data_IF_871463617627
#
_entry.id   IF_871463617627
#
_cell.length_a   1.000
_cell.length_b   1.000
_cell.length_c   1.000
_cell.angle_alpha   90.00
_cell.angle_beta   90.00
_cell.angle_gamma   90.00
#
_symmetry.space_group_name_H-M   'P 1'
#
loop_
_entity.id
_entity.type
_entity.pdbx_description
1 polymer ?
#
# COMPACT_ATOMS: atom_id res chain seq x y z
N UNK A 1 3.94 -27.96 3.77
CA UNK A 1 4.23 -27.80 2.51
C UNK A 1 4.81 -26.72 1.97
N UNK A 2 5.44 -26.31 2.19
CA UNK A 2 5.83 -24.51 1.26
C UNK A 2 6.35 -25.21 -0.19
N UNK A 3 5.30 -24.98 -0.90
CA UNK A 3 5.85 -24.97 -2.66
C UNK A 3 6.39 -23.95 -2.66
N UNK A 4 7.58 -24.11 -3.32
CA UNK A 4 8.77 -22.97 -3.91
C UNK A 4 7.66 -22.79 -4.85
N UNK A 5 7.48 -21.62 -4.66
CA UNK A 5 6.87 -20.15 -5.93
C UNK A 5 8.29 -20.32 -7.36
N UNK A 6 7.50 -20.67 -8.50
CA UNK A 6 8.18 -20.00 -9.21
C UNK A 6 8.95 -18.79 -9.41
N UNK A 7 10.34 -18.60 -10.01
CA UNK A 7 10.91 -16.94 -10.12
C UNK A 7 9.71 -15.97 -10.30
N UNK A 8 8.79 -16.22 -10.90
CA UNK A 8 7.70 -14.97 -11.94
C UNK A 8 7.01 -15.00 -10.50
N UNK A 9 6.07 -16.06 -10.30
CA UNK A 9 5.22 -16.29 -9.21
C UNK A 9 5.78 -15.58 -8.12
N UNK A 10 7.04 -15.48 -7.44
CA UNK A 10 7.78 -14.76 -6.22
C UNK A 10 7.95 -13.17 -6.67
N UNK A 11 8.58 -12.88 -7.32
CA UNK A 11 8.57 -11.53 -8.36
C UNK A 11 7.08 -10.88 -8.30
N UNK A 12 6.03 -11.19 -8.84
CA UNK A 12 4.75 -11.16 -8.70
C UNK A 12 4.06 -11.08 -6.94
N UNK A 13 4.12 -11.75 -6.32
CA UNK A 13 3.95 -11.60 -5.00
C UNK A 13 4.81 -10.36 -4.39
N UNK A 14 5.76 -10.45 -4.61
CA UNK A 14 6.75 -9.20 -3.80
C UNK A 14 6.40 -8.24 -4.38
N UNK A 15 5.53 -7.82 -5.61
CA UNK A 15 5.13 -6.84 -6.48
C UNK A 15 3.40 -6.61 -5.51
N UNK A 16 2.96 -7.43 -5.63
CA UNK A 16 1.65 -7.28 -4.55
C UNK A 16 2.24 -6.89 -3.29
N UNK A 17 2.82 -7.47 -2.48
CA UNK A 17 3.03 -7.19 -1.28
C UNK A 17 3.61 -5.46 -0.92
N UNK A 18 4.19 -5.15 -2.16
CA UNK A 18 5.06 -3.77 -2.22
C UNK A 18 3.74 -2.69 -2.31
N UNK A 19 2.70 -3.14 -3.45
CA UNK A 19 1.73 -2.30 -3.17
C UNK A 19 0.64 -2.15 -2.31
N UNK A 20 0.16 -3.81 -2.31
CA UNK A 20 -0.71 -3.52 -0.83
C UNK A 20 -0.35 -2.96 0.58
N UNK A 21 1.20 -2.72 0.73
CA UNK A 21 2.03 -1.77 1.44
C UNK A 21 1.33 -0.33 1.29
N UNK A 22 1.59 0.22 0.25
CA UNK A 22 2.02 1.69 0.05
C UNK A 22 0.15 1.77 -0.08
N UNK A 23 -0.71 1.13 -0.41
CA UNK A 23 -2.17 1.11 -0.76
C UNK A 23 -3.20 1.57 0.84
N UNK A 24 -2.19 0.48 1.96
CA UNK A 24 -2.62 0.24 2.97
C UNK A 24 -2.55 1.57 4.12
N UNK A 25 -1.02 2.51 3.81
CA UNK A 25 -0.76 3.80 4.34
C UNK A 25 -1.67 4.85 3.63
N UNK A 26 -1.78 4.96 2.50
CA UNK A 26 -3.03 5.63 1.81
C UNK A 26 -4.27 5.86 2.66
N UNK A 27 -4.62 4.75 2.52
CA UNK A 27 -6.62 4.26 3.24
C UNK A 27 -6.23 4.89 4.74
N UNK A 28 -4.85 4.46 5.32
CA UNK A 28 -5.39 4.73 6.95
C UNK A 28 -4.54 6.35 6.94
N UNK A 29 -3.67 6.94 6.84
CA UNK A 29 -3.22 8.03 6.28
C UNK A 29 -5.05 8.97 5.74
N UNK A 30 -5.00 9.02 4.76
CA UNK A 30 -6.34 9.86 4.45
C UNK A 30 -7.68 9.26 5.15
N UNK A 31 -7.68 8.64 5.80
CA UNK A 31 -8.99 7.86 7.28
C UNK A 31 -8.89 8.93 8.21
N UNK A 32 -7.73 9.81 8.64
CA UNK A 32 -7.23 10.29 9.69
C UNK A 32 -7.44 12.17 8.92
N UNK A 33 -7.24 12.36 8.05
CA UNK A 33 -7.17 13.84 7.68
C UNK A 33 -8.32 14.63 7.91
N UNK A 34 -9.55 14.13 8.32
CA UNK A 34 -10.63 14.89 8.95
C UNK A 34 -11.79 15.03 7.95
N UNK A 35 -11.74 14.95 6.57
CA UNK A 35 -12.87 15.12 5.46
C UNK A 35 -13.10 13.45 5.48
N UNK A 36 -14.42 13.35 4.53
CA UNK A 36 -14.65 12.14 4.31
C UNK A 36 -14.11 12.02 2.27
N UNK A 37 -13.78 10.84 2.65
CA UNK A 37 -12.75 10.84 1.25
C UNK A 37 -14.13 9.94 -0.04
N UNK A 38 -14.44 10.32 -0.75
CA UNK A 38 -14.97 9.44 -1.98
C UNK A 38 -14.09 9.57 -3.31
N UNK A 39 -14.56 8.02 -3.67
CA UNK A 39 -14.36 7.10 -5.02
C UNK A 39 -15.09 6.86 -5.61
N UNK A 40 -15.00 7.48 -7.30
CA UNK A 40 -16.04 6.31 -8.42
C UNK A 40 -15.33 5.35 -8.53
N UNK A 41 -16.19 4.23 -8.69
CA UNK A 41 -15.80 3.28 -9.50
C UNK A 41 -15.53 3.42 -11.14
N UNK A 42 -14.07 2.80 -11.63
CA UNK A 42 -13.79 2.59 -12.78
C UNK A 42 -14.04 1.14 -13.22
N UNK A 43 -14.57 1.48 -14.45
CA UNK A 43 -15.33 0.25 -14.84
C UNK A 43 -13.90 -0.16 -15.88
N UNK A 44 -13.41 0.76 -16.34
CA UNK A 44 -12.33 0.35 -17.42
C UNK A 44 -10.87 0.84 -16.11
N UNK A 45 -10.64 -0.10 -15.42
CA UNK A 45 -9.48 -0.11 -15.00
C UNK A 45 -7.78 0.16 -15.08
N UNK A 46 -7.41 1.10 -15.50
CA UNK A 46 -5.59 1.38 -15.45
C UNK A 46 -5.11 0.30 -14.15
N UNK A 47 -3.75 0.02 -14.87
CA UNK A 47 -2.57 -0.36 -13.72
C UNK A 47 -2.01 -0.04 -13.01
N UNK A 48 -2.90 1.09 -12.95
CA UNK A 48 -2.75 2.02 -11.34
C UNK A 48 -3.67 1.40 -10.20
N UNK A 49 -4.73 0.66 -10.49
CA UNK A 49 -5.83 0.43 -10.37
C UNK A 49 -5.51 -1.10 -9.13
N UNK A 50 -4.65 -0.92 -8.09
CA UNK A 50 -4.40 -1.87 -7.94
C UNK A 50 -5.52 -2.58 -6.55
N UNK A 51 -5.92 -3.67 -6.46
CA UNK A 51 -6.92 -4.92 -6.05
C UNK A 51 -7.61 -3.79 -6.38
N UNK A 52 -8.67 -4.16 -7.85
CA UNK A 52 -9.54 -3.85 -8.06
C UNK A 52 -10.50 -2.17 -6.98
N UNK A 53 -9.62 -1.80 -6.23
CA UNK A 53 -10.17 -0.53 -5.43
C UNK A 53 -9.38 0.65 -6.05
N UNK A 54 -10.85 1.88 -5.83
CA UNK A 54 -10.21 3.07 -6.30
C UNK A 54 -9.85 3.56 -5.27
N UNK A 55 -7.90 3.78 -4.82
CA UNK A 55 -7.58 4.58 -4.12
C UNK A 55 -7.08 5.39 -4.52
N UNK A 56 -7.28 6.88 -4.59
CA UNK A 56 -6.25 7.48 -5.22
C UNK A 56 -5.16 7.94 -4.26
N UNK A 57 -3.89 8.23 -4.68
CA UNK A 57 -2.42 8.44 -4.49
C UNK A 57 -2.30 9.91 -4.09
N UNK A 58 -1.97 10.13 -2.69
CA UNK A 58 -1.29 11.05 -2.59
C UNK A 58 0.04 11.45 -2.66
N UNK A 59 1.02 12.09 -3.06
CA UNK A 59 2.53 12.31 -3.84
C UNK A 59 3.33 11.89 -2.17
N UNK A 60 2.92 12.72 -1.55
CA UNK A 60 3.54 12.72 0.22
C UNK A 60 3.48 11.93 0.60
N UNK A 61 2.34 11.17 0.73
CA UNK A 61 2.05 10.14 1.65
C UNK A 61 3.00 8.48 1.23
N UNK A 62 2.78 8.38 -0.44
CA UNK A 62 3.84 8.11 -0.96
C UNK A 62 5.48 7.78 -0.83
N UNK A 63 5.64 9.05 -0.90
CA UNK A 63 6.89 8.94 -0.70
C UNK A 63 7.52 8.61 0.56
N UNK A 64 6.95 9.27 1.89
CA UNK A 64 7.12 8.69 2.71
C UNK A 64 7.48 7.24 3.59
N UNK A 65 6.18 6.68 2.73
CA UNK A 65 6.11 5.23 2.90
C UNK A 65 6.98 4.32 2.28
N UNK A 66 7.58 4.95 1.30
CA UNK A 66 8.53 4.22 0.49
C UNK A 66 10.00 4.52 1.32
N UNK A 67 10.52 5.82 1.59
CA UNK A 67 11.53 6.11 2.79
C UNK A 67 11.63 5.19 3.65
N UNK A 68 10.43 5.29 4.46
CA UNK A 68 10.49 4.26 5.83
C UNK A 68 10.56 2.53 5.43
N UNK A 69 9.68 2.28 3.68
CA UNK A 69 9.92 0.79 3.22
C UNK A 69 11.56 0.82 3.34
N UNK A 70 12.64 2.00 2.63
CA UNK A 70 13.90 1.55 2.52
C UNK A 70 14.27 0.53 1.37
N UNK A 71 12.92 0.30 0.31
CA UNK A 71 13.20 -0.62 -0.73
C UNK A 71 13.32 -2.06 -0.06
N UNK A 72 12.40 -2.46 1.33
CA UNK A 72 12.22 -3.73 1.96
C UNK A 72 10.91 -3.81 1.78
N UNK A 73 10.56 -4.98 1.45
CA UNK A 73 9.53 -5.52 1.82
C UNK A 73 8.82 -5.92 2.93
N UNK A 74 7.50 -5.65 3.39
CA UNK A 74 7.50 -6.65 4.56
C UNK A 74 7.41 -7.57 5.41
N UNK A 75 7.85 -8.34 6.06
CA UNK A 75 7.63 -9.56 6.32
C UNK A 75 7.52 -9.67 8.19
N UNK A 76 7.63 -10.75 8.43
CA UNK A 76 7.05 -11.37 9.84
C UNK A 76 8.45 -10.72 10.76
N UNK A 77 9.39 -10.91 10.67
CA UNK A 77 10.60 -10.14 11.31
C UNK A 77 10.78 -8.49 11.27
N UNK A 78 10.20 -8.21 10.23
CA UNK A 78 10.23 -6.73 9.90
C UNK A 78 8.77 -6.27 9.19
N UNK A 79 7.61 -6.20 10.44
CA UNK A 79 6.37 -5.09 10.30
C UNK A 79 6.38 -3.99 9.98
N UNK A 80 5.33 -3.55 8.86
CA UNK A 80 5.36 -2.37 9.03
C UNK A 80 4.52 -1.68 9.86
N UNK A 81 5.10 -1.00 10.89
CA UNK A 81 3.90 0.19 11.38
C UNK A 81 3.81 1.87 11.17
N UNK A 82 2.32 2.00 11.23
CA UNK A 82 1.86 3.03 11.29
C UNK A 82 1.54 3.56 12.08
N UNK A 83 2.15 4.82 12.72
CA UNK A 83 1.07 5.48 13.90
C UNK A 83 0.71 6.81 13.38
N UNK A 84 -0.47 6.87 14.54
CA UNK A 84 -1.19 8.20 14.45
C UNK A 84 -1.66 8.94 15.37
N UNK A 85 -0.79 9.54 15.98
CA UNK A 85 -0.47 10.33 17.31
C UNK A 85 -1.43 11.87 17.44
N UNK A 86 -1.37 12.11 18.37
CA UNK A 86 -2.48 13.87 18.43
C UNK A 86 -1.45 14.86 19.49
N UNK A 87 -0.82 16.01 18.71
CA UNK A 87 0.20 16.55 19.20
C UNK A 87 -0.80 18.40 19.73
N UNK A 88 -1.18 18.15 20.82
CA UNK A 88 -1.41 19.28 21.97
C UNK A 88 -0.83 20.52 21.79
#
# INVERSE_FOLDING_TARGET
>A
MSGILAPQEQKDLQKFLKFLSLKTVQVIVQSRLGDKVHTRSKPNAMGQDWFNLAIDDIPEITDETKKAMSGRLTSVDVPMCIEISLKT
#
